data_IF_492302210122
#
_entry.id   IF_492302210122
#
_cell.length_a   1.000
_cell.length_b   1.000
_cell.length_c   1.000
_cell.angle_alpha   90.00
_cell.angle_beta   90.00
_cell.angle_gamma   90.00
#
_symmetry.space_group_name_H-M   'P 1'
#
loop_
_entity.id
_entity.type
_entity.pdbx_description
1 polymer ?
#
# COMPACT_ATOMS: atom_id res chain seq x y z
N UNK A 1 5.57 0.93 12.97
CA UNK A 1 5.47 2.57 12.59
C UNK A 1 5.01 3.67 13.62
N UNK A 2 5.11 4.66 14.13
CA UNK A 2 4.32 5.36 15.01
C UNK A 2 3.14 5.79 14.30
N UNK A 3 2.11 5.32 15.62
CA UNK A 3 0.85 6.26 15.04
C UNK A 3 0.65 7.85 14.58
N UNK A 4 0.42 7.44 13.37
CA UNK A 4 -0.29 9.22 12.69
C UNK A 4 -1.57 9.51 13.08
N UNK A 5 -1.85 10.88 13.05
CA UNK A 5 -2.99 11.75 13.04
C UNK A 5 -3.15 11.53 11.93
N UNK A 6 -5.17 11.81 11.88
CA UNK A 6 -5.66 12.25 10.30
C UNK A 6 -5.10 13.25 9.90
N UNK A 7 -4.64 14.30 10.72
CA UNK A 7 -4.08 15.73 9.52
C UNK A 7 -2.70 15.38 9.22
N UNK A 8 -1.82 14.66 9.70
CA UNK A 8 -0.64 14.13 9.33
C UNK A 8 -1.00 13.10 7.80
N UNK A 9 -1.94 12.27 8.09
CA UNK A 9 -2.40 11.51 7.01
C UNK A 9 -2.87 12.00 5.92
N UNK A 10 -3.63 13.32 5.83
CA UNK A 10 -4.47 14.43 4.80
C UNK A 10 -3.01 15.15 4.42
N UNK A 11 -2.37 15.95 5.27
CA UNK A 11 -1.10 16.52 4.62
C UNK A 11 0.10 15.88 4.27
N UNK A 12 -0.28 14.58 4.25
CA UNK A 12 1.09 13.63 3.45
C UNK A 12 1.55 13.78 2.13
N UNK A 13 -0.13 13.46 1.54
CA UNK A 13 -0.14 12.93 -0.18
C UNK A 13 0.62 14.13 -1.05
N UNK A 14 1.02 12.87 -1.87
CA UNK A 14 2.37 13.87 -3.19
C UNK A 14 1.71 13.59 -4.12
N UNK A 15 1.18 12.66 -4.94
CA UNK A 15 -0.13 12.63 -6.28
C UNK A 15 -1.65 12.98 -6.22
N UNK A 16 -2.28 13.66 -5.38
CA UNK A 16 -3.54 14.40 -5.45
C UNK A 16 -3.76 15.95 -5.03
N UNK A 17 -4.31 16.39 -5.32
CA UNK A 17 -4.63 17.56 -5.02
C UNK A 17 -5.10 17.95 -3.40
N UNK A 18 -4.77 18.96 -2.57
CA UNK A 18 -4.88 19.39 -1.32
C UNK A 18 -6.62 18.98 -1.01
N UNK A 19 -7.67 19.41 -1.98
CA UNK A 19 -8.72 19.30 -2.16
C UNK A 19 -9.42 17.80 -2.12
N UNK A 20 -8.51 16.82 -2.90
CA UNK A 20 -8.85 15.49 -2.72
C UNK A 20 -8.64 14.84 -1.36
N UNK A 21 -7.23 15.35 -1.07
CA UNK A 21 -6.61 15.11 -0.03
C UNK A 21 -7.39 15.26 1.18
N UNK A 22 -8.00 16.60 1.53
CA UNK A 22 -9.19 16.58 2.25
C UNK A 22 -10.47 15.77 2.39
N UNK A 23 -10.90 15.25 1.14
CA UNK A 23 -12.03 14.24 1.04
C UNK A 23 -11.99 12.98 1.34
N UNK A 24 -10.37 12.44 1.29
CA UNK A 24 -10.17 11.17 1.67
C UNK A 24 -10.98 10.42 2.73
N UNK A 25 -11.52 9.29 2.60
CA UNK A 25 -11.87 8.31 3.72
C UNK A 25 -10.80 7.87 4.35
N UNK A 26 -10.30 8.42 5.33
CA UNK A 26 -9.32 7.96 6.79
C UNK A 26 -10.15 6.86 6.94
N UNK A 27 -9.12 5.75 7.89
CA UNK A 27 -9.61 5.09 8.79
C UNK A 27 -10.47 5.67 9.73
N UNK A 28 -11.74 5.17 10.61
CA UNK A 28 -11.50 5.23 11.39
C UNK A 28 -11.27 5.28 12.84
N UNK A 29 -10.85 3.91 12.93
CA UNK A 29 -10.28 3.13 13.77
C UNK A 29 -8.58 3.75 13.99
N UNK A 30 -8.17 4.46 13.48
CA UNK A 30 -6.86 4.80 13.65
C UNK A 30 -6.12 4.58 14.81
N UNK A 31 -6.69 4.84 15.99
CA UNK A 31 -6.35 4.76 17.09
C UNK A 31 -6.46 2.81 17.75
N UNK A 32 -7.02 1.87 16.98
CA UNK A 32 -7.21 0.76 17.16
C UNK A 32 -6.07 0.09 16.09
N UNK A 33 -5.13 0.65 15.42
CA UNK A 33 -4.53 -0.13 14.16
C UNK A 33 -3.58 -0.45 15.05
N UNK A 34 -3.03 -1.85 14.55
CA UNK A 34 -1.93 -2.64 15.52
C UNK A 34 -0.59 -1.66 15.04
N UNK A 35 -0.36 -0.33 15.05
CA UNK A 35 0.66 0.56 14.75
C UNK A 35 1.82 -0.47 14.69
N UNK A 36 2.44 -0.65 15.52
CA UNK A 36 3.91 -1.65 15.86
C UNK A 36 4.21 -2.60 14.84
N UNK A 37 3.04 -3.52 14.21
CA UNK A 37 2.96 -4.13 13.25
C UNK A 37 3.40 -3.27 12.01
N UNK A 38 3.23 -2.40 12.37
CA UNK A 38 3.02 -1.66 10.43
C UNK A 38 4.41 -1.32 10.14
N UNK A 39 4.74 -1.32 8.67
CA UNK A 39 5.71 -0.09 8.15
C UNK A 39 5.00 0.56 6.96
N UNK A 40 3.97 0.68 6.52
CA UNK A 40 2.83 1.62 6.28
C UNK A 40 1.35 1.41 6.77
N UNK A 41 0.49 2.45 6.59
CA UNK A 41 -0.95 2.56 6.93
C UNK A 41 -1.25 2.17 5.55
N UNK A 42 -2.36 1.19 5.04
CA UNK A 42 -2.90 0.90 3.47
C UNK A 42 -4.25 0.54 4.02
N UNK A 43 -5.04 1.43 2.98
CA UNK A 43 -6.79 1.12 2.99
C UNK A 43 -7.46 1.37 1.57
N UNK A 44 -8.46 0.78 1.53
CA UNK A 44 -9.45 1.14 0.39
C UNK A 44 -10.57 1.95 1.03
N UNK A 45 -10.52 2.67 -0.18
CA UNK A 45 -11.54 3.68 -0.35
C UNK A 45 -13.04 3.04 -0.22
N UNK A 46 -14.07 3.63 0.91
CA UNK A 46 -15.37 2.67 1.20
C UNK A 46 -16.32 2.84 0.22
N UNK A 47 -16.19 4.19 -0.40
CA UNK A 47 -16.76 4.59 -1.38
C UNK A 47 -16.57 4.59 -2.27
N UNK A 48 -15.46 4.10 -2.66
CA UNK A 48 -14.62 4.07 -4.18
C UNK A 48 -13.49 3.09 -4.10
N UNK A 49 -14.73 1.65 -4.35
CA UNK A 49 -13.71 0.37 -4.44
C UNK A 49 -12.24 -0.01 -4.70
N UNK A 50 -12.55 1.14 -6.35
CA UNK A 50 -11.20 1.26 -7.13
C UNK A 50 -9.87 1.98 -6.93
N UNK A 51 -10.36 2.90 -5.71
CA UNK A 51 -9.22 4.11 -5.18
C UNK A 51 -8.50 3.36 -3.77
N UNK A 52 -7.76 2.91 -3.57
CA UNK A 52 -7.14 2.70 -1.85
C UNK A 52 -5.57 3.93 -1.95
N UNK A 53 -5.13 3.60 -1.17
CA UNK A 53 -4.73 4.82 -0.28
C UNK A 53 -3.45 4.03 0.41
N UNK A 54 -2.22 4.17 0.55
CA UNK A 54 -0.62 4.16 1.53
C UNK A 54 -0.30 5.14 1.88
N UNK A 55 0.02 5.09 3.46
CA UNK A 55 1.12 6.08 4.10
C UNK A 55 2.12 5.48 4.76
N UNK A 56 3.15 5.58 4.49
CA UNK A 56 4.67 5.61 4.63
C UNK A 56 5.60 6.35 5.30
N UNK A 57 6.73 5.87 6.54
CA UNK A 57 7.40 6.77 6.86
C UNK A 57 8.28 7.30 5.71
N UNK A 58 9.10 8.24 5.90
CA UNK A 58 9.60 8.64 4.45
C UNK A 58 10.89 9.50 5.01
N UNK A 59 11.95 9.24 5.53
CA UNK A 59 12.88 10.42 5.95
C UNK A 59 12.20 10.72 7.29
N UNK A 60 12.12 12.51 7.58
CA UNK A 60 11.60 12.75 8.88
C UNK A 60 10.07 13.07 8.52
N UNK A 61 8.93 12.97 7.19
CA UNK A 61 7.40 13.04 7.34
C UNK A 61 6.87 11.71 6.92
N UNK A 62 5.68 11.98 7.29
CA UNK A 62 4.94 10.80 6.09
C UNK A 62 4.93 11.39 4.91
N UNK A 63 4.99 10.17 3.71
CA UNK A 63 4.38 10.17 2.68
C UNK A 63 3.26 9.70 2.00
N UNK A 64 2.29 10.12 1.75
CA UNK A 64 0.84 9.80 1.19
C UNK A 64 0.41 9.15 -0.04
N UNK A 65 0.24 7.99 -0.88
CA UNK A 65 0.03 8.20 -2.02
C UNK A 65 -1.11 7.51 -2.39
N UNK A 66 -2.17 8.38 -3.58
CA UNK A 66 -3.45 8.01 -3.92
C UNK A 66 -2.68 6.62 -4.96
N UNK A 67 -4.03 6.11 -5.28
CA UNK A 67 -4.01 4.45 -6.09
C UNK A 67 -4.97 4.02 -6.19
N UNK A 68 -4.89 4.01 -7.57
CA UNK A 68 -6.30 3.40 -8.62
C UNK A 68 -5.81 2.13 -8.74
N UNK A 69 -6.99 1.24 -8.43
CA UNK A 69 -7.37 -0.09 -9.23
C UNK A 69 -7.88 -0.33 -10.22
N UNK A 70 -7.77 -1.11 -11.39
CA UNK A 70 -8.74 -1.17 -12.65
C UNK A 70 -9.44 -2.59 -11.02
N UNK A 71 -11.50 -2.74 -11.72
CA UNK A 71 -11.83 -3.94 -11.20
C UNK A 71 -11.00 -4.76 -11.85
N UNK A 72 -10.29 -5.38 -11.64
CA UNK A 72 -9.78 -6.26 -12.39
C UNK A 72 -10.84 -7.48 -11.58
N UNK A 73 -12.04 -8.04 -12.34
CA UNK A 73 -12.84 -8.94 -11.65
C UNK A 73 -12.39 -9.78 -10.37
N UNK A 74 -13.13 -10.12 -9.42
CA UNK A 74 -13.25 -11.06 -8.26
C UNK A 74 -13.15 -12.70 -9.47
N UNK A 75 -12.74 -12.66 -10.26
CA UNK A 75 -12.66 -13.71 -11.18
C UNK A 75 -11.08 -14.82 -11.57
N UNK A 76 -9.92 -13.38 -10.60
CA UNK A 76 -8.79 -14.35 -10.75
C UNK A 76 -8.14 -15.27 -9.71
N UNK A 77 -9.08 -16.29 -9.98
CA UNK A 77 -8.71 -17.73 -9.08
C UNK A 77 -6.68 -17.95 -9.52
N UNK A 78 -6.17 -16.82 -9.96
CA UNK A 78 -4.76 -16.64 -10.58
C UNK A 78 -4.00 -16.62 -9.34
N UNK A 79 -3.15 -17.86 -8.94
CA UNK A 79 -2.08 -17.58 -7.89
C UNK A 79 -1.05 -16.33 -8.41
N UNK A 80 -0.94 -15.52 -7.76
CA UNK A 80 0.05 -13.91 -7.90
C UNK A 80 0.44 -13.42 -6.81
N UNK A 81 1.96 -13.35 -7.03
CA UNK A 81 2.87 -12.64 -5.34
C UNK A 81 2.45 -11.15 -5.73
N UNK A 82 2.61 -10.71 -4.82
CA UNK A 82 2.58 -8.98 -4.41
C UNK A 82 3.82 -8.73 -4.59
N UNK A 83 4.16 -7.46 -5.32
CA UNK A 83 5.56 -7.39 -5.36
C UNK A 83 6.15 -6.78 -4.10
N UNK A 84 5.51 -6.21 -3.31
CA UNK A 84 5.78 -5.65 -1.88
C UNK A 84 6.51 -6.28 -0.78
N UNK A 85 5.56 -7.75 -0.29
CA UNK A 85 5.85 -8.59 0.46
C UNK A 85 6.36 -9.95 0.04
N UNK A 86 6.05 -10.33 -1.60
CA UNK A 86 6.41 -11.54 -1.70
C UNK A 86 5.39 -12.21 -1.44
N UNK A 87 4.11 -12.48 -0.79
CA UNK A 87 3.62 -12.90 -0.61
C UNK A 87 2.83 -13.31 -1.50
N UNK A 88 2.35 -14.78 -1.89
CA UNK A 88 1.42 -15.36 -2.91
C UNK A 88 0.12 -15.13 -2.13
N UNK A 89 -0.63 -14.77 -3.25
CA UNK A 89 -2.49 -14.89 -2.83
C UNK A 89 -3.30 -15.46 -4.05
N UNK A 90 -4.03 -16.26 -3.81
CA UNK A 90 -4.86 -16.99 -4.43
C UNK A 90 -6.14 -16.24 -4.87
N UNK A 91 -6.45 -15.17 -5.46
CA UNK A 91 -6.93 -13.94 -5.61
C UNK A 91 -6.51 -13.03 -4.13
N UNK A 92 -6.87 -11.66 -4.66
CA UNK A 92 -6.25 -11.19 -3.30
C UNK A 92 -4.41 -10.06 -3.52
N UNK A 93 -3.97 -10.30 -5.13
CA UNK A 93 -3.67 -9.20 -5.46
C UNK A 93 -3.77 -8.35 -6.74
N UNK A 94 -3.88 -7.50 -6.22
CA UNK A 94 -4.07 -6.51 -7.43
C UNK A 94 -3.13 -5.10 -8.35
N UNK A 95 -3.22 -5.35 -9.75
CA UNK A 95 -2.45 -4.35 -10.01
C UNK A 95 -2.73 -2.55 -9.40
N UNK A 96 -2.48 -2.15 -8.59
CA UNK A 96 -2.22 -0.96 -8.20
C UNK A 96 -1.65 0.17 -8.69
N UNK A 97 -1.69 1.09 -9.36
CA UNK A 97 -1.46 2.06 -10.01
C UNK A 97 -1.20 3.65 -9.36
N UNK A 98 -0.41 4.37 -9.30
CA UNK A 98 -0.49 5.43 -8.97
C UNK A 98 0.26 6.51 -10.15
N UNK A 99 -0.78 7.34 -10.16
CA UNK A 99 -0.33 9.03 -11.34
C UNK A 99 1.07 9.19 -10.45
N UNK A 100 1.93 9.74 -11.70
CA UNK A 100 3.20 10.18 -10.49
C UNK A 100 2.93 11.95 -10.33
N UNK A 101 4.01 12.19 -9.50
CA UNK A 101 3.34 13.48 -8.87
C UNK A 101 4.26 14.75 -9.61
N UNK A 102 3.16 15.81 -9.45
CA UNK A 102 4.24 16.97 -10.46
C UNK A 102 3.07 17.31 -11.54
N UNK A 103 4.29 17.49 -12.20
CA UNK A 103 3.95 17.93 -13.84
C UNK A 103 3.96 16.13 -15.04
N UNK A 104 5.05 15.59 -14.19
CA UNK A 104 4.66 14.10 -15.00
C UNK A 104 3.08 13.39 -14.87
N UNK A 105 2.88 13.54 -13.33
CA UNK A 105 0.76 13.18 -13.20
C UNK A 105 0.06 13.90 -14.26
N UNK A 106 0.56 15.33 -14.76
CA UNK A 106 -0.67 15.97 -14.74
C UNK A 106 -0.43 15.53 -16.47
N UNK A 107 0.65 14.98 -17.24
CA UNK A 107 0.59 14.58 -18.57
C UNK A 107 0.15 13.12 -18.28
N UNK A 108 -0.79 12.43 -17.41
CA UNK A 108 -1.18 11.00 -17.37
C UNK A 108 0.56 9.92 -17.14
N UNK A 109 1.36 10.42 -16.69
CA UNK A 109 2.10 9.12 -16.62
C UNK A 109 2.21 8.57 -14.98
N UNK A 110 2.32 7.16 -15.11
CA UNK A 110 1.55 6.69 -13.98
C UNK A 110 2.66 5.31 -13.66
N UNK A 111 2.60 4.61 -12.29
CA UNK A 111 3.72 3.56 -12.14
C UNK A 111 2.63 2.41 -11.15
N UNK A 112 3.10 1.46 -11.98
CA UNK A 112 1.79 0.25 -10.89
C UNK A 112 2.54 -0.89 -10.81
N UNK A 113 2.26 -1.47 -9.95
CA UNK A 113 2.75 -2.45 -9.58
C UNK A 113 1.86 -3.56 -8.47
N UNK A 114 1.77 -4.74 -8.53
CA UNK A 114 1.01 -5.72 -8.22
C UNK A 114 0.97 -5.59 -6.67
N UNK A 115 0.22 -5.39 -6.01
CA UNK A 115 0.07 -5.25 -4.19
C UNK A 115 -0.77 -6.15 -4.13
N UNK A 116 -1.22 -6.59 -2.52
CA UNK A 116 -2.01 -7.03 -2.07
C UNK A 116 -3.50 -5.97 -2.18
N UNK A 117 -4.62 -6.41 -2.36
CA UNK A 117 -5.75 -5.62 -2.63
C UNK A 117 -5.94 -5.01 -1.37
N UNK A 118 -5.72 -5.79 -0.46
CA UNK A 118 -6.29 -4.78 1.03
C UNK A 118 -5.29 -3.92 1.66
N UNK A 119 -3.96 -4.01 0.99
CA UNK A 119 -2.21 -3.55 1.65
C UNK A 119 -1.92 -3.52 3.07
N UNK A 120 -2.58 -4.89 3.33
CA UNK A 120 -1.96 -5.17 4.70
C UNK A 120 -0.58 -6.37 4.63
N UNK A 121 0.19 -5.96 3.61
CA UNK A 121 1.53 -6.26 3.59
C UNK A 121 2.29 -6.71 4.82
N UNK A 122 2.54 -5.68 5.78
CA UNK A 122 2.90 -5.75 6.87
C UNK A 122 2.82 -6.69 7.77
N UNK A 123 1.42 -7.20 8.04
CA UNK A 123 0.71 -7.89 8.73
C UNK A 123 0.70 -9.32 8.34
N UNK A 124 0.83 -9.65 6.48
CA UNK A 124 0.91 -11.07 5.85
C UNK A 124 2.58 -11.07 5.89
N UNK A 125 3.38 -10.66 5.79
CA UNK A 125 5.23 -10.36 6.54
C UNK A 125 5.45 -11.03 7.80
N UNK A 126 4.79 -10.52 8.45
CA UNK A 126 4.78 -11.05 9.80
C UNK A 126 4.15 -11.97 10.50
N UNK A 127 3.35 -12.27 9.29
CA UNK A 127 2.41 -13.76 9.65
C UNK A 127 1.39 -13.44 10.32
N UNK A 128 0.94 -12.31 10.79
CA UNK A 128 -0.35 -11.85 11.68
C UNK A 128 -1.80 -12.01 10.86
N UNK A 129 -1.50 -12.01 9.70
CA UNK A 129 -2.28 -12.30 8.80
C UNK A 129 -2.60 -13.44 7.68
N UNK A 130 -3.65 -14.21 7.66
CA UNK A 130 -3.83 -15.65 7.10
C UNK A 130 -3.85 -15.24 5.37
N UNK A 131 -3.19 -15.11 4.94
CA UNK A 131 -2.95 -14.89 3.28
C UNK A 131 -4.10 -16.05 2.44
N UNK A 132 -4.25 -17.51 2.96
CA UNK A 132 -5.05 -18.63 3.04
C UNK A 132 -3.97 -19.92 2.37
N UNK A 133 -4.76 -21.13 1.93
CA UNK A 133 -3.61 -22.01 1.74
C UNK A 133 -2.61 -21.95 0.62
N UNK A 134 -0.99 -22.00 1.04
CA UNK A 134 0.01 -21.91 0.31
C UNK A 134 0.34 -20.82 -0.06
N UNK A 135 0.30 -19.62 0.29
CA UNK A 135 0.48 -18.40 0.77
C UNK A 135 1.49 -17.85 0.67
N UNK A 136 2.20 -19.00 1.74
CA UNK A 136 3.12 -18.51 2.41
C UNK A 136 4.37 -19.79 1.89
N UNK A 137 5.35 -19.25 1.15
CA UNK A 137 6.44 -19.81 0.29
C UNK A 137 7.33 -19.92 1.60
N UNK A 138 7.95 -20.90 1.46
CA UNK A 138 9.05 -21.27 2.22
C UNK A 138 10.39 -20.57 1.92
N UNK A 139 10.53 -19.05 2.70
CA UNK A 139 12.13 -18.40 2.74
C UNK A 139 13.06 -18.47 3.67
N UNK A 140 14.39 -18.87 3.35
CA UNK A 140 15.85 -18.56 3.76
C UNK A 140 15.52 -17.62 4.62
N UNK A 141 14.55 -16.00 4.13
CA UNK A 141 15.37 -15.20 5.34
C UNK A 141 14.80 -15.18 6.43
N UNK A 142 14.94 -14.45 7.67
CA UNK A 142 14.42 -14.04 8.55
C UNK A 142 13.36 -12.86 8.89
N UNK A 143 12.47 -12.78 9.80
CA UNK A 143 11.55 -12.09 9.24
C UNK A 143 11.90 -10.61 9.23
N UNK A 144 12.95 -10.19 9.81
CA UNK A 144 13.75 -9.16 10.07
C UNK A 144 13.73 -8.57 8.40
N UNK A 145 14.59 -9.26 8.00
CA UNK A 145 15.27 -9.74 6.59
C UNK A 145 13.82 -9.55 5.32
N UNK A 146 12.71 -9.96 5.91
CA UNK A 146 11.47 -9.77 4.98
C UNK A 146 10.81 -8.48 5.06
N UNK A 147 10.58 -8.19 6.25
CA UNK A 147 10.19 -6.60 6.47
C UNK A 147 11.23 -6.04 5.69
N UNK A 148 12.32 -5.91 5.93
CA UNK A 148 13.00 -4.82 5.61
C UNK A 148 13.32 -4.82 3.42
N UNK A 149 13.35 -5.86 3.29
CA UNK A 149 12.86 -6.24 1.60
C UNK A 149 11.83 -5.12 1.42
N UNK A 150 10.47 -5.96 2.07
CA UNK A 150 9.34 -4.90 2.08
C UNK A 150 9.05 -3.58 2.35
N UNK A 151 10.01 -2.68 3.27
CA UNK A 151 10.03 -1.73 3.03
C UNK A 151 10.99 -0.98 1.91
N UNK A 152 11.74 -1.56 1.28
CA UNK A 152 12.65 -1.30 0.35
C UNK A 152 12.25 -1.45 -0.82
N UNK A 153 11.41 -2.21 -1.14
CA UNK A 153 10.64 -2.41 -2.41
C UNK A 153 9.21 -1.25 -2.15
N UNK A 154 8.66 -1.01 -1.13
CA UNK A 154 7.98 -0.17 -0.82
C UNK A 154 8.17 1.22 -1.69
N UNK A 155 9.78 1.62 -0.83
CA UNK A 155 10.34 2.61 -0.67
C UNK A 155 10.41 2.61 -2.22
N UNK A 156 11.36 1.81 -3.10
CA UNK A 156 11.43 2.18 -4.61
C UNK A 156 10.31 2.44 -5.48
N UNK A 157 9.05 2.09 -4.79
CA UNK A 157 7.93 2.34 -5.42
C UNK A 157 7.41 3.70 -4.76
N UNK A 158 7.44 4.29 -4.07
CA UNK A 158 7.37 5.51 -3.58
C UNK A 158 8.18 6.70 -4.61
N UNK A 159 9.55 6.30 -4.78
CA UNK A 159 10.56 7.41 -5.32
C UNK A 159 10.07 7.18 -6.73
N UNK A 160 9.48 6.30 -7.42
CA UNK A 160 9.19 6.21 -9.33
C UNK A 160 7.79 7.43 -9.17
N UNK A 161 7.14 6.92 -8.12
CA UNK A 161 5.98 8.17 -8.02
C UNK A 161 6.31 9.51 -7.64
N UNK A 162 7.38 9.78 -6.88
CA UNK A 162 7.97 11.43 -6.78
C UNK A 162 8.71 11.67 -7.88
N UNK A 163 9.61 11.00 -7.88
CA UNK A 163 10.63 11.22 -9.33
C UNK A 163 9.96 11.79 -10.50
#
# INVERSE_FOLDING_TARGET
MRPLTEQEIRTSFVNCTKGEAKRLHVPRDLAERPWDDLDFLGWRDPQAPGRAYLVAAWGSRPVGVQLRSSDAGSWQTRRSMCSMCVTTHTGGVSLLVAPRSGKAGQQGNSVGAYMCSDLACSLYVRGKKDAGIGARLHESLTLEEKIRRTVANLSAFIAKVTE
#
